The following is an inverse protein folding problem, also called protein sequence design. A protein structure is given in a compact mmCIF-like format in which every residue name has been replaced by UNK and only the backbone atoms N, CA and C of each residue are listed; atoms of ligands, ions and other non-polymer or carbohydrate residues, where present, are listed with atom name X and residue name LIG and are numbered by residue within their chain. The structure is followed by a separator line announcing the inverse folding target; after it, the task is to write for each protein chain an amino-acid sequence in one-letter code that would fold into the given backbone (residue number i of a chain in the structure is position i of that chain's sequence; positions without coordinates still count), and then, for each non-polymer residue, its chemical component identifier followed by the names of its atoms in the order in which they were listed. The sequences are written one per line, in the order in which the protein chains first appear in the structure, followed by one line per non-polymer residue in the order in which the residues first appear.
data_IF_996586494089
#
_entry.id   IF_996586494089
#
_cell.length_a   1.000
_cell.length_b   1.000
_cell.length_c   1.000
_cell.angle_alpha   90.00
_cell.angle_beta   90.00
_cell.angle_gamma   90.00
#
_symmetry.space_group_name_H-M   'P 1'
#
loop_
_entity.id
_entity.type
_entity.pdbx_description
1 polymer ?
#
# COMPACT_ATOMS: atom_id res chain seq x y z
N UNK A 1 0.19 13.28 5.66
CA UNK A 1 0.04 12.66 6.54
C UNK A 1 1.57 13.08 7.41
N UNK A 2 1.21 12.85 8.97
CA UNK A 2 2.19 12.93 9.80
C UNK A 2 2.93 11.38 9.88
N UNK A 3 4.26 11.75 10.20
CA UNK A 3 5.22 10.04 10.06
C UNK A 3 4.41 9.13 10.96
N UNK A 4 3.48 9.38 11.77
CA UNK A 4 3.42 8.67 12.72
C UNK A 4 1.87 7.67 11.96
N UNK A 5 1.14 8.32 11.17
CA UNK A 5 -0.28 7.76 10.89
C UNK A 5 0.50 6.58 9.77
N UNK A 6 1.42 6.90 9.17
CA UNK A 6 2.22 6.31 7.90
C UNK A 6 2.89 4.88 8.06
N UNK A 7 3.43 4.73 9.72
CA UNK A 7 3.81 3.89 10.63
C UNK A 7 2.74 2.95 11.02
N UNK A 8 2.07 3.45 11.20
CA UNK A 8 0.64 2.68 11.75
C UNK A 8 -0.20 1.61 10.32
N UNK A 9 -0.25 2.83 9.83
CA UNK A 9 -0.60 2.31 8.10
C UNK A 9 0.37 1.46 7.64
N UNK A 10 1.36 1.62 7.56
CA UNK A 10 1.98 0.25 6.94
C UNK A 10 2.30 -0.98 8.01
N UNK A 11 2.52 -0.62 8.82
CA UNK A 11 1.89 -1.67 10.12
C UNK A 11 0.81 -2.58 9.37
N UNK A 12 -0.73 -2.14 9.57
CA UNK A 12 -2.00 -2.84 9.29
C UNK A 12 -1.65 -3.11 7.70
N UNK A 13 -1.00 -2.38 7.04
CA UNK A 13 -0.70 -3.00 5.58
C UNK A 13 -0.03 -4.02 5.59
N UNK A 14 1.06 -4.62 6.23
CA UNK A 14 2.06 -5.77 6.12
C UNK A 14 1.16 -6.93 7.01
N UNK A 15 0.32 -6.77 7.86
CA UNK A 15 -0.55 -7.38 8.12
C UNK A 15 -1.94 -8.26 7.25
N UNK A 16 -2.20 -6.73 6.70
CA UNK A 16 -3.37 -7.17 5.93
C UNK A 16 -3.24 -8.18 4.73
N UNK A 17 -4.62 -8.79 4.11
CA UNK A 17 -4.35 -9.53 2.63
C UNK A 17 -3.99 -8.48 1.74
N UNK A 18 -4.17 -9.88 0.79
CA UNK A 18 -3.85 -9.09 -0.89
C UNK A 18 -4.59 -7.70 -1.22
N UNK A 19 -5.99 -8.29 -1.07
CA UNK A 19 -7.41 -7.41 -1.23
C UNK A 19 -7.20 -6.24 -0.93
N UNK A 20 -7.31 -6.12 0.85
CA UNK A 20 -6.73 -5.56 1.77
C UNK A 20 -5.93 -4.13 1.19
N UNK A 21 -4.49 -4.57 0.65
CA UNK A 21 -3.35 -4.33 0.57
C UNK A 21 -3.92 -3.16 -0.66
N UNK A 22 -4.76 -3.55 -1.80
CA UNK A 22 -5.02 -3.27 -2.71
C UNK A 22 -6.18 -1.97 -2.36
N UNK A 23 -6.79 -1.96 -1.49
CA UNK A 23 -7.74 -0.72 -0.81
C UNK A 23 -7.27 0.21 -0.29
N UNK A 24 -6.70 -0.74 0.74
CA UNK A 24 -5.63 0.54 1.33
C UNK A 24 -4.86 1.41 0.38
N UNK A 25 -4.08 0.65 -0.70
CA UNK A 25 -3.18 1.49 -1.13
C UNK A 25 -4.28 2.33 -2.15
N UNK A 26 -5.28 2.08 -2.65
CA UNK A 26 -6.11 2.40 -3.49
C UNK A 26 -6.97 3.80 -2.65
N UNK A 27 -7.12 3.50 -1.32
CA UNK A 27 -7.90 4.87 -0.51
C UNK A 27 -6.97 5.35 0.17
N UNK A 28 -6.11 5.16 0.35
CA UNK A 28 -4.65 6.05 0.90
C UNK A 28 -4.49 6.93 0.03
N UNK A 29 -4.98 8.49 0.16
CA UNK A 29 -4.70 9.28 0.28
C UNK A 29 -3.95 10.52 0.59
N UNK A 30 -3.25 11.49 -0.05
CA UNK A 30 -2.04 12.22 0.95
C UNK A 30 -0.64 11.56 1.37
N UNK A 31 -0.30 10.34 0.43
CA UNK A 31 1.21 9.49 0.68
C UNK A 31 1.88 10.48 -0.77
N UNK A 32 3.14 10.33 -0.05
CA UNK A 32 3.70 10.95 -0.98
C UNK A 32 4.35 10.23 -1.71
N UNK A 33 4.87 10.42 -2.75
CA UNK A 33 5.80 9.24 -4.17
C UNK A 33 7.15 8.03 -3.33
N UNK A 34 7.56 8.41 -2.29
CA UNK A 34 8.50 7.47 -1.77
C UNK A 34 7.62 6.61 -1.14
N UNK A 35 6.47 7.29 -0.12
CA UNK A 35 5.82 6.28 0.90
C UNK A 35 4.79 5.17 -0.03
N UNK A 36 4.73 5.79 -1.02
CA UNK A 36 3.95 4.58 -2.26
C UNK A 36 4.94 3.85 -2.55
N UNK A 37 6.20 4.24 -2.75
CA UNK A 37 7.35 3.35 -3.29
C UNK A 37 7.49 2.22 -2.19
N UNK A 38 7.71 2.90 -0.59
CA UNK A 38 7.76 1.85 0.17
C UNK A 38 6.74 0.88 0.43
N UNK A 39 5.23 1.22 -0.15
CA UNK A 39 4.29 0.23 0.16
C UNK A 39 4.41 -0.47 -1.21
N UNK A 40 4.74 0.18 -2.48
CA UNK A 40 4.78 -0.91 -3.22
C UNK A 40 6.36 -1.96 -3.25
N UNK A 41 7.20 -1.97 -2.49
CA UNK A 41 8.21 -2.61 -1.77
C UNK A 41 7.94 -3.85 -1.25
N UNK A 42 6.63 -3.76 -0.43
CA UNK A 42 6.35 -4.29 0.52
C UNK A 42 5.16 -5.52 -0.11
N UNK A 43 5.04 -5.23 -1.28
CA UNK A 43 4.23 -5.67 -2.04
C UNK A 43 4.92 -7.32 -2.47
N UNK A 44 4.15 -8.54 -2.37
CA UNK A 44 5.05 -9.64 -2.95
C UNK A 44 4.85 -9.63 -4.46
N UNK A 45 5.85 -9.80 -5.27
CA UNK A 45 6.20 -9.97 -6.83
C UNK A 45 4.59 -10.24 -7.49
N UNK A 46 4.43 -11.49 -6.54
CA UNK A 46 2.71 -12.27 -7.26
C UNK A 46 1.77 -11.40 -7.48
N UNK A 47 1.55 -10.25 -5.91
CA UNK A 47 1.04 -9.42 -5.87
C UNK A 47 0.58 -8.07 -6.59
N UNK A 48 1.73 -7.21 -6.79
CA UNK A 48 2.05 -6.42 -7.81
C UNK A 48 0.78 -6.67 -9.01
N UNK A 49 0.73 -7.69 -9.62
CA UNK A 49 -0.49 -7.65 -11.10
C UNK A 49 -1.73 -7.69 -10.68
N UNK A 50 -1.76 -7.94 -9.45
CA UNK A 50 -3.18 -7.51 -8.59
C UNK A 50 -3.49 -6.24 -8.59
N UNK A 51 -2.47 -5.48 -8.19
CA UNK A 51 -2.61 -4.02 -7.23
C UNK A 51 -2.33 -3.10 -9.39
N UNK A 52 -1.72 -3.63 -10.05
CA UNK A 52 -1.84 -3.24 -11.84
C UNK A 52 -2.93 -3.51 -11.68
N UNK A 53 -3.61 -4.26 -12.15
CA UNK A 53 -5.46 -4.82 -12.30
C UNK A 53 -6.17 -4.11 -11.70
N UNK A 54 -5.81 -3.53 -10.26
CA UNK A 54 -6.82 -2.67 -9.90
C UNK A 54 -6.76 -1.15 -10.28
N UNK A 55 -5.81 -0.94 -10.44
CA UNK A 55 -5.37 0.90 -11.18
C UNK A 55 -6.07 0.61 -12.55
N UNK A 56 -6.04 -0.53 -13.45
CA UNK A 56 -6.60 -0.09 -14.89
C UNK A 56 -8.05 -0.27 -14.65
#
# INVERSE_FOLDING_TARGET
MQFNEFRQFISTFQEASTEDKIEMYCTSVNLTEEQYMQLLRTFPPGDIRKLEKALY
#
